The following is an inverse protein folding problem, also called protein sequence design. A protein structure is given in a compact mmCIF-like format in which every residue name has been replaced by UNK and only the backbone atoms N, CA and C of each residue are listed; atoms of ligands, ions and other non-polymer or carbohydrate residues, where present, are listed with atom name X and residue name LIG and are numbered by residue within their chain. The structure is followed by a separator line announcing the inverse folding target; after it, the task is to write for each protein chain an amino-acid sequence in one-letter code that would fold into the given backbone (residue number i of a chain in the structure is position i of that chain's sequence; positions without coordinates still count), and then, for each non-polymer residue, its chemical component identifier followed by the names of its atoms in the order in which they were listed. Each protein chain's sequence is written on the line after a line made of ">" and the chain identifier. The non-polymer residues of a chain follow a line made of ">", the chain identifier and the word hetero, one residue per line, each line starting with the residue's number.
data_IF_784049978946
#
_entry.id   IF_784049978946
#
_cell.length_a   1.000
_cell.length_b   1.000
_cell.length_c   1.000
_cell.angle_alpha   90.00
_cell.angle_beta   90.00
_cell.angle_gamma   90.00
#
_symmetry.space_group_name_H-M   'P 1'
#
loop_
_entity.id
_entity.type
_entity.pdbx_description
1 polymer ?
#
# COMPACT_ATOMS: atom_id res chain seq x y z
N UNK A 1 -2.32 -2.89 14.89
CA UNK A 1 -2.17 -2.96 13.39
C UNK A 1 -0.49 -2.83 13.06
N UNK A 2 0.02 -3.16 11.91
CA UNK A 2 0.57 -3.06 11.69
C UNK A 2 1.05 -2.69 10.33
N UNK A 3 1.55 -1.86 9.70
CA UNK A 3 1.85 -1.65 8.08
C UNK A 3 2.04 -3.14 7.30
N UNK A 4 3.03 -3.57 7.54
CA UNK A 4 3.44 -5.00 7.25
C UNK A 4 2.63 -6.29 7.51
N UNK A 5 1.32 -6.15 8.50
CA UNK A 5 1.42 -7.22 8.91
C UNK A 5 0.74 -8.63 8.04
N UNK A 6 0.49 -8.39 6.97
CA UNK A 6 0.11 -9.64 6.09
C UNK A 6 1.90 -10.70 6.32
N UNK A 7 3.21 -9.83 5.71
CA UNK A 7 4.16 -10.32 5.57
C UNK A 7 5.02 -10.72 7.61
N UNK A 8 4.48 -10.42 8.46
CA UNK A 8 4.46 -10.82 9.59
C UNK A 8 3.85 -12.35 10.29
N UNK A 9 2.48 -12.40 9.81
CA UNK A 9 1.78 -13.21 10.35
C UNK A 9 2.40 -15.05 9.83
N UNK A 10 3.39 -15.10 8.41
CA UNK A 10 4.04 -16.21 8.39
C UNK A 10 5.10 -16.58 9.02
N UNK A 11 5.93 -15.24 9.61
CA UNK A 11 7.12 -15.10 10.31
C UNK A 11 6.38 -15.36 12.01
N UNK A 12 5.19 -15.11 12.63
CA UNK A 12 4.46 -15.36 13.69
C UNK A 12 4.51 -16.71 13.93
N UNK A 13 4.24 -17.38 12.43
CA UNK A 13 3.57 -18.92 12.96
C UNK A 13 5.03 -20.16 12.41
N UNK A 14 6.15 -19.11 12.01
CA UNK A 14 7.19 -19.78 12.27
C UNK A 14 8.40 -19.50 13.59
N UNK A 15 8.02 -18.32 14.50
CA UNK A 15 8.52 -18.28 15.81
C UNK A 15 8.03 -19.22 16.99
N UNK A 16 9.15 -19.45 18.30
CA UNK A 16 8.62 -19.88 19.19
C UNK A 16 7.43 -19.09 19.78
N UNK A 17 6.70 -18.23 19.48
CA UNK A 17 5.75 -17.16 19.89
C UNK A 17 4.01 -17.78 18.91
N UNK A 18 4.19 -18.87 18.30
CA UNK A 18 3.29 -19.44 17.41
C UNK A 18 2.29 -19.85 18.37
N UNK A 19 2.34 -20.94 19.27
CA UNK A 19 1.36 -21.34 20.22
C UNK A 19 0.70 -20.51 21.01
N UNK A 20 1.55 -19.26 21.72
CA UNK A 20 0.92 -18.00 22.23
C UNK A 20 0.02 -17.36 21.64
N UNK A 21 0.45 -17.04 20.27
CA UNK A 21 -0.20 -16.30 19.26
C UNK A 21 -1.90 -16.83 19.02
N UNK A 22 -1.54 -18.23 18.59
CA UNK A 22 -3.13 -18.92 18.85
C UNK A 22 -3.68 -18.92 19.69
N UNK A 23 -2.99 -19.43 20.97
CA UNK A 23 -3.93 -18.98 22.77
C UNK A 23 -4.77 -18.01 22.92
N UNK A 24 -4.22 -16.62 22.72
CA UNK A 24 -4.37 -15.40 23.05
C UNK A 24 -5.40 -14.90 21.22
N UNK A 25 -5.66 -15.76 20.09
CA UNK A 25 -6.15 -15.32 18.89
C UNK A 25 -5.70 -14.35 17.94
N UNK A 26 -4.51 -14.13 18.41
CA UNK A 26 -4.21 -12.63 17.68
C UNK A 26 -4.39 -13.07 16.07
N UNK A 27 -4.90 -11.78 16.19
CA UNK A 27 -5.28 -11.16 14.77
C UNK A 27 -4.41 -9.97 14.40
N UNK A 28 -3.63 -10.29 13.27
CA UNK A 28 -3.20 -9.00 12.78
C UNK A 28 -4.08 -8.34 11.47
N UNK A 29 -3.57 -6.72 11.65
CA UNK A 29 -4.43 -5.79 10.87
C UNK A 29 -3.60 -5.06 10.23
N UNK A 30 -4.07 -4.05 9.37
CA UNK A 30 -2.94 -2.80 8.32
C UNK A 30 -4.15 -1.92 8.29
N UNK A 31 -3.93 -0.82 8.51
CA UNK A 31 -4.58 0.49 8.71
C UNK A 31 -5.52 0.84 7.10
N UNK A 32 -6.15 1.58 7.22
CA UNK A 32 -6.94 2.20 6.17
C UNK A 32 -5.79 2.66 5.00
N UNK A 33 -5.14 3.56 5.59
CA UNK A 33 -3.97 4.34 4.22
C UNK A 33 -3.27 3.39 4.00
N UNK A 34 -2.55 2.33 4.73
CA UNK A 34 -1.74 1.43 4.07
C UNK A 34 -2.06 0.72 3.42
N UNK A 35 -3.64 0.32 3.48
CA UNK A 35 -4.34 -0.45 2.37
C UNK A 35 -4.21 -0.41 1.10
N UNK A 36 -4.02 0.63 0.28
CA UNK A 36 -3.30 1.12 -0.70
C UNK A 36 -1.64 0.48 -1.31
N UNK A 37 -1.49 0.11 -0.27
CA UNK A 37 0.15 -0.18 -0.32
C UNK A 37 0.05 -1.95 -0.87
N UNK A 38 -1.12 -2.55 -0.25
CA UNK A 38 -1.17 -4.07 -0.41
C UNK A 38 -1.79 -4.22 -1.38
N UNK A 39 -1.47 -5.48 -2.19
CA UNK A 39 -2.63 -6.38 -3.20
C UNK A 39 -4.08 -6.44 -2.66
N UNK A 40 -5.09 -6.77 -3.41
CA UNK A 40 -6.80 -6.95 -2.89
C UNK A 40 -6.65 -8.18 -1.99
N UNK A 41 -6.01 -9.32 -2.13
CA UNK A 41 -6.38 -10.33 -1.28
C UNK A 41 -5.81 -9.88 0.11
N UNK A 42 -4.40 -9.45 0.17
CA UNK A 42 -4.05 -8.78 1.41
C UNK A 42 -4.78 -7.90 2.16
N UNK A 43 -5.87 -6.84 1.15
CA UNK A 43 -6.33 -5.89 1.96
C UNK A 43 -8.32 -6.70 2.00
N UNK A 44 -8.30 -7.88 1.57
CA UNK A 44 -9.99 -8.35 1.80
C UNK A 44 -9.37 -9.11 3.04
N UNK A 45 -7.72 -9.66 3.75
CA UNK A 45 -7.72 -10.56 4.98
C UNK A 45 -7.11 -9.87 6.27
N UNK A 46 -6.54 -8.58 5.70
CA UNK A 46 -5.93 -7.79 6.77
C UNK A 46 -6.37 -6.06 6.92
N UNK A 47 -7.35 -5.97 5.99
CA UNK A 47 -7.56 -4.24 5.90
C UNK A 47 -8.65 -4.03 7.46
N UNK A 48 -8.21 -2.98 8.20
CA UNK A 48 -8.94 -2.85 9.23
C UNK A 48 -10.68 -2.76 8.87
N UNK A 49 -11.05 -1.96 7.85
CA UNK A 49 -12.39 -2.23 7.16
C UNK A 49 -13.35 -3.62 7.78
N UNK A 50 -12.64 -4.56 6.72
CA UNK A 50 -13.25 -6.06 6.81
C UNK A 50 -13.42 -6.51 8.31
N UNK A 51 -12.48 -6.23 9.59
CA UNK A 51 -12.15 -6.89 10.63
C UNK A 51 -13.16 -6.13 12.31
N UNK A 52 -13.53 -7.38 12.29
CA UNK A 52 -14.72 -6.91 12.96
C UNK A 52 -14.13 -6.38 14.57
N UNK A 53 -15.01 -5.68 15.29
CA UNK A 53 -13.98 -4.48 16.49
C UNK A 53 -12.60 -3.67 16.22
N UNK A 54 -12.75 -3.44 14.97
CA UNK A 54 -11.46 -2.63 14.35
C UNK A 54 -12.13 -1.06 14.85
N UNK A 55 -13.41 -1.16 14.73
CA UNK A 55 -13.82 0.46 14.48
C UNK A 55 -13.55 1.04 13.26
N UNK A 56 -13.70 2.90 13.54
CA UNK A 56 -13.07 3.46 12.36
C UNK A 56 -11.96 4.42 12.30
N UNK A 57 -10.93 3.71 13.28
CA UNK A 57 -9.58 4.37 13.57
C UNK A 57 -8.68 3.94 12.81
N UNK A 58 -7.51 4.79 12.43
CA UNK A 58 -6.17 4.65 11.77
C UNK A 58 -5.39 4.05 11.96
N UNK A 59 -4.95 3.83 13.18
CA UNK A 59 -3.75 3.19 13.55
C UNK A 59 -2.37 4.34 13.76
N UNK A 60 -2.47 4.86 12.96
CA UNK A 60 -1.31 6.12 12.93
C UNK A 60 -0.42 6.91 13.97
N UNK A 61 -1.41 6.19 15.29
CA UNK A 61 -0.29 7.02 16.61
C UNK A 61 1.09 7.15 16.67
N UNK A 62 1.36 5.90 16.81
CA UNK A 62 2.82 5.93 16.21
C UNK A 62 3.67 6.28 15.60
N UNK A 63 3.11 6.32 14.28
CA UNK A 63 3.87 6.89 13.35
C UNK A 63 4.01 8.71 13.43
N UNK A 64 2.95 9.07 13.57
CA UNK A 64 2.71 10.65 14.43
C UNK A 64 3.63 10.71 15.18
N UNK A 65 3.71 9.98 16.58
CA UNK A 65 5.06 10.29 17.44
C UNK A 65 6.21 10.47 16.87
N UNK A 66 6.59 9.30 15.55
CA UNK A 66 7.75 9.44 15.67
C UNK A 66 8.17 10.44 14.81
N UNK A 67 7.33 10.80 13.51
CA UNK A 67 7.32 11.77 12.88
C UNK A 67 7.70 12.84 13.56
N UNK A 68 6.44 13.68 14.38
CA UNK A 68 7.05 14.47 15.08
C UNK A 68 8.23 14.44 15.86
N UNK A 69 8.78 13.37 16.87
CA UNK A 69 10.22 12.68 17.17
C UNK A 69 11.06 13.46 16.24
N UNK A 70 11.08 13.62 14.82
CA UNK A 70 11.90 14.03 14.34
C UNK A 70 12.85 15.53 14.35
N UNK A 71 11.89 16.58 14.88
CA UNK A 71 11.97 17.56 15.90
C UNK A 71 13.79 17.33 16.21
N UNK A 72 13.59 16.32 17.12
CA UNK A 72 14.90 16.26 18.09
C UNK A 72 16.14 16.36 17.15
N UNK A 73 15.93 15.70 16.05
CA UNK A 73 17.33 15.44 15.21
C UNK A 73 18.46 16.35 15.17
N UNK A 74 18.06 17.49 15.11
CA UNK A 74 18.70 18.57 14.46
C UNK A 74 19.43 19.12 15.95
N UNK A 75 18.53 19.25 16.75
CA UNK A 75 18.79 19.76 18.41
C UNK A 75 19.43 18.80 18.99
N UNK A 76 19.94 17.30 19.38
CA UNK A 76 20.84 16.15 19.52
C UNK A 76 21.91 16.04 19.12
N UNK A 77 22.16 16.42 17.16
CA UNK A 77 23.30 15.66 16.54
C UNK A 77 24.57 15.80 17.38
N UNK A 78 24.52 17.69 18.48
CA UNK A 78 25.92 17.48 17.98
C UNK A 78 25.97 17.42 20.15
N UNK A 79 24.45 17.47 20.98
CA UNK A 79 24.88 17.08 22.25
C UNK A 79 26.12 15.68 22.46
N UNK A 80 26.20 15.70 23.56
CA UNK A 80 26.92 14.57 24.48
C UNK A 80 25.91 13.12 24.47
N UNK A 81 26.51 12.21 24.92
CA UNK A 81 25.45 11.14 25.24
C UNK A 81 24.19 11.08 26.27
N UNK A 82 25.21 11.93 27.31
CA UNK A 82 23.73 12.01 28.29
C UNK A 82 23.00 13.17 28.40
N UNK A 83 23.28 13.98 27.53
CA UNK A 83 22.56 15.75 27.05
C UNK A 83 21.44 15.13 26.05
N UNK A 84 21.52 14.34 25.43
CA UNK A 84 20.96 13.59 24.53
C UNK A 84 20.29 13.11 24.83
N UNK A 85 20.30 11.52 25.59
CA UNK A 85 19.40 10.67 26.56
C UNK A 85 18.55 11.55 27.43
N UNK A 86 18.94 13.06 28.00
CA UNK A 86 18.13 13.65 28.45
C UNK A 86 16.80 14.35 27.69
N UNK A 87 17.08 14.92 26.97
CA UNK A 87 16.56 15.76 25.66
C UNK A 87 15.54 14.63 25.20
N UNK A 88 15.94 13.60 24.92
CA UNK A 88 14.59 12.42 24.29
C UNK A 88 13.94 12.47 25.52
N UNK A 89 14.11 11.87 26.68
CA UNK A 89 14.02 11.71 27.69
C UNK A 89 12.26 12.90 28.36
N UNK A 90 13.12 13.83 28.09
CA UNK A 90 12.38 15.33 28.41
C UNK A 90 11.30 15.61 27.38
N UNK A 91 11.80 15.34 25.97
CA UNK A 91 10.58 15.43 24.91
C UNK A 91 9.39 14.42 25.11
N UNK A 92 9.92 12.72 25.63
CA UNK A 92 8.61 12.12 25.65
C UNK A 92 7.68 12.82 27.07
N UNK A 93 8.27 12.84 27.94
CA UNK A 93 7.70 13.09 29.43
C UNK A 93 6.84 14.22 28.44
N UNK A 94 7.68 15.50 27.93
CA UNK A 94 6.38 16.52 27.88
C UNK A 94 5.01 16.35 26.95
N UNK A 95 5.69 15.54 25.76
CA UNK A 95 4.59 15.30 24.60
C UNK A 95 3.50 14.29 25.60
N UNK A 96 3.92 12.82 26.61
CA UNK A 96 2.59 12.61 26.88
C UNK A 96 2.04 13.25 27.98
N UNK A 97 2.90 14.04 28.95
CA UNK A 97 2.12 15.13 29.91
C UNK A 97 1.03 15.70 29.36
N UNK A 98 1.42 16.41 28.62
CA UNK A 98 1.16 17.71 28.11
C UNK A 98 0.62 18.39 26.85
N UNK A 99 0.59 17.19 25.94
CA UNK A 99 0.20 16.82 24.56
C UNK A 99 -0.81 15.94 24.66
N UNK A 100 -0.59 14.66 24.47
CA UNK A 100 -1.07 13.25 24.60
C UNK A 100 -2.45 13.41 25.75
N UNK A 101 -1.88 13.25 27.02
CA UNK A 101 -3.12 13.69 27.78
C UNK A 101 -3.84 14.41 27.40
N UNK A 102 -3.73 15.80 27.60
CA UNK A 102 -4.30 17.06 27.12
C UNK A 102 -5.48 16.97 25.63
N UNK A 103 -4.83 16.39 25.08
CA UNK A 103 -5.51 15.77 23.40
C UNK A 103 -6.78 14.32 24.04
N UNK A 104 -6.83 13.75 25.31
CA UNK A 104 -7.60 12.35 25.19
C UNK A 104 -8.97 12.54 24.54
N UNK A 105 -9.44 13.57 25.47
CA UNK A 105 -10.96 14.01 25.57
C UNK A 105 -10.81 14.19 23.90
N UNK A 106 -9.96 15.26 23.00
CA UNK A 106 -10.55 15.80 22.46
C UNK A 106 -10.53 14.66 21.09
N UNK A 107 -9.64 14.03 20.83
CA UNK A 107 -9.64 12.52 20.15
C UNK A 107 -10.99 11.87 20.28
N UNK A 108 -11.43 11.49 21.46
CA UNK A 108 -12.46 10.80 21.69
C UNK A 108 -13.80 11.69 20.85
N UNK A 109 -14.04 13.02 21.57
CA UNK A 109 -14.91 13.79 20.98
C UNK A 109 -14.95 13.83 19.27
N UNK A 110 -13.75 14.14 18.61
CA UNK A 110 -13.65 13.79 17.51
C UNK A 110 -14.19 12.72 16.30
N UNK A 111 -13.57 11.63 17.17
CA UNK A 111 -14.05 10.50 16.65
C UNK A 111 -15.30 10.35 16.47
N UNK A 112 -15.76 10.41 18.00
CA UNK A 112 -17.35 10.53 18.02
C UNK A 112 -17.76 11.12 17.02
N UNK A 113 -18.29 12.35 16.92
CA UNK A 113 -18.51 13.21 16.15
C UNK A 113 -18.55 12.70 14.00
N UNK A 114 -16.87 12.18 13.91
CA UNK A 114 -16.93 11.54 12.62
C UNK A 114 -17.67 10.20 12.68
N UNK A 115 -17.97 8.97 13.44
CA UNK A 115 -18.45 8.13 14.04
C UNK A 115 -19.81 8.52 13.34
N UNK A 116 -20.56 9.24 14.49
CA UNK A 116 -22.06 10.10 14.24
C UNK A 116 -22.25 10.32 12.84
N UNK A 117 -21.68 11.60 12.52
CA UNK A 117 -21.40 11.78 10.95
C UNK A 117 -21.73 10.38 9.69
N UNK A 118 -20.85 9.69 9.49
CA UNK A 118 -21.22 8.00 8.72
C UNK A 118 -22.13 7.87 9.23
N UNK A 119 -22.56 7.47 10.18
CA UNK A 119 -24.26 6.94 10.95
C UNK A 119 -25.19 7.51 10.11
N UNK A 120 -25.10 8.71 10.20
CA UNK A 120 -25.93 9.31 9.44
C UNK A 120 -26.26 9.57 8.02
N UNK A 121 -25.27 9.21 7.33
CA UNK A 121 -25.37 8.79 5.67
C UNK A 121 -26.03 7.05 5.56
N UNK A 122 -26.50 6.79 6.74
CA UNK A 122 -27.20 4.75 6.70
C UNK A 122 -28.25 5.25 5.86
N UNK A 123 -29.30 6.06 5.80
CA UNK A 123 -30.27 6.26 4.92
C UNK A 123 -30.02 6.41 3.51
N UNK A 124 -29.14 7.02 3.04
CA UNK A 124 -28.05 7.44 1.46
C UNK A 124 -27.42 6.08 1.24
N UNK A 125 -27.24 5.32 2.16
CA UNK A 125 -25.82 4.17 1.63
C UNK A 125 -27.21 2.73 1.64
N UNK A 126 -28.35 2.92 2.54
CA UNK A 126 -29.47 2.21 2.14
C UNK A 126 -30.35 2.14 0.68
N UNK A 127 -30.38 3.53 0.17
CA UNK A 127 -31.19 4.25 -0.89
C UNK A 127 -29.74 3.37 -2.11
N UNK A 128 -28.69 3.49 -2.29
CA UNK A 128 -27.64 3.19 -2.85
C UNK A 128 -27.46 1.43 -3.16
N UNK A 129 -27.72 0.68 -2.21
CA UNK A 129 -27.90 -0.94 -1.99
C UNK A 129 -29.11 -1.29 -2.54
N UNK A 130 -30.36 -0.01 -2.14
CA UNK A 130 -31.21 -1.17 -3.04
C UNK A 130 -31.35 -0.59 -4.37
N UNK A 131 -31.31 0.66 -5.18
CA UNK A 131 -30.82 0.60 -6.22
C UNK A 131 -30.03 -0.25 -7.13
N UNK A 132 -28.87 -0.72 -6.40
CA UNK A 132 -28.10 -1.89 -6.60
C UNK A 132 -28.54 -3.40 -7.05
N UNK A 133 -29.60 -3.34 -6.31
CA UNK A 133 -30.58 -4.69 -5.98
C UNK A 133 -29.49 -5.15 -5.00
N UNK A 134 -29.44 -4.71 -3.90
CA UNK A 134 -28.70 -4.99 -2.31
C UNK A 134 -29.29 -5.11 -1.83
N UNK A 135 -30.22 -6.00 -1.69
CA UNK A 135 -31.09 -5.86 -0.56
C UNK A 135 -31.02 -6.63 0.75
N UNK A 136 -30.40 -8.09 0.67
CA UNK A 136 -29.75 -9.02 1.82
C UNK A 136 -28.18 -8.22 2.41
N UNK A 137 -28.02 -7.83 3.20
CA UNK A 137 -26.45 -7.07 3.78
C UNK A 137 -25.75 -8.80 3.96
N UNK A 138 -26.49 -9.77 4.37
CA UNK A 138 -25.61 -11.09 4.63
C UNK A 138 -25.32 -11.46 2.98
N UNK A 139 -25.52 -11.67 2.01
CA UNK A 139 -25.12 -11.85 0.70
C UNK A 139 -23.95 -10.33 0.54
N UNK A 140 -24.26 -9.58 0.83
CA UNK A 140 -23.32 -8.49 0.81
C UNK A 140 -21.75 -8.64 1.37
N UNK A 141 -22.14 -9.78 2.90
CA UNK A 141 -20.69 -9.90 3.51
C UNK A 141 -19.99 -10.79 2.79
N UNK A 142 -20.39 -12.24 2.48
CA UNK A 142 -20.20 -12.96 1.82
C UNK A 142 -19.30 -12.57 0.57
N UNK A 143 -19.66 -11.76 -0.07
CA UNK A 143 -18.89 -11.00 -1.44
C UNK A 143 -17.51 -10.69 -1.04
N UNK A 144 -17.31 -10.55 0.15
CA UNK A 144 -15.62 -10.76 0.65
C UNK A 144 -14.93 -11.82 0.42
N UNK A 145 -15.55 -12.74 1.12
CA UNK A 145 -15.35 -14.47 1.27
C UNK A 145 -15.04 -14.95 -0.60
N UNK A 146 -16.33 -14.50 -1.25
CA UNK A 146 -16.05 -14.89 -2.83
C UNK A 146 -15.25 -14.15 -3.21
N UNK A 147 -14.80 -13.07 -3.34
CA UNK A 147 -13.58 -12.42 -3.91
C UNK A 147 -12.21 -13.25 -2.92
N UNK A 148 -12.54 -13.23 -1.72
CA UNK A 148 -10.91 -13.68 -1.17
C UNK A 148 -10.81 -14.94 -1.87
N UNK A 149 -11.95 -15.95 -2.11
CA UNK A 149 -11.54 -17.71 -2.50
C UNK A 149 -10.96 -17.60 -3.66
N UNK A 150 -11.75 -16.68 -4.92
CA UNK A 150 -11.38 -16.29 -5.93
C UNK A 150 -10.13 -15.57 -6.12
N UNK A 151 -9.42 -14.95 -5.75
CA UNK A 151 -7.82 -14.30 -5.78
C UNK A 151 -7.00 -15.44 -4.95
N UNK A 152 -7.27 -15.93 -4.19
CA UNK A 152 -6.62 -17.22 -3.63
C UNK A 152 -6.52 -18.37 -4.40
N UNK A 153 -7.54 -18.78 -5.37
CA UNK A 153 -7.11 -19.70 -6.44
C UNK A 153 -6.80 -19.88 -7.63
N UNK A 154 -5.98 -18.29 -8.00
CA UNK A 154 -4.86 -17.67 -8.75
C UNK A 154 -3.80 -17.52 -8.25
N UNK A 155 -3.34 -17.54 -7.38
CA UNK A 155 -1.72 -17.13 -6.61
C UNK A 155 -0.96 -18.62 -7.27
N UNK A 156 -0.96 -19.57 -7.87
CA UNK A 156 -0.35 -20.67 -8.52
C UNK A 156 -0.16 -20.10 -10.24
N UNK A 157 0.80 -19.77 -10.54
CA UNK A 157 0.85 -19.82 -11.90
C UNK A 157 2.02 -21.08 -11.75
N UNK A 158 1.19 -21.98 -13.02
CA UNK A 158 2.26 -23.62 -13.12
C UNK A 158 3.30 -22.71 -13.97
N UNK A 159 4.23 -23.68 -13.05
CA UNK A 159 5.71 -24.04 -13.85
C UNK A 159 6.00 -23.80 -15.36
N UNK A 160 5.41 -24.58 -16.07
CA UNK A 160 5.59 -24.83 -17.16
C UNK A 160 5.19 -23.77 -17.87
N UNK A 161 4.23 -22.57 -17.56
CA UNK A 161 4.13 -21.77 -18.20
C UNK A 161 5.36 -20.45 -18.04
N UNK A 162 6.06 -20.76 -17.52
CA UNK A 162 6.86 -19.45 -16.89
C UNK A 162 8.25 -20.33 -17.53
N UNK A 163 8.54 -21.47 -17.67
CA UNK A 163 9.40 -22.39 -18.52
C UNK A 163 8.92 -22.08 -20.30
N UNK A 164 8.35 -22.00 -20.41
CA UNK A 164 7.79 -21.57 -21.88
C UNK A 164 7.60 -20.08 -22.17
N UNK A 165 7.37 -19.69 -21.37
CA UNK A 165 7.40 -17.79 -21.49
C UNK A 165 9.10 -17.63 -21.47
N UNK A 166 10.04 -18.14 -20.84
CA UNK A 166 11.25 -18.08 -20.77
C UNK A 166 11.91 -18.37 -22.13
N UNK A 167 11.80 -19.43 -22.64
CA UNK A 167 12.07 -20.20 -23.97
C UNK A 167 11.43 -19.40 -24.74
N UNK A 168 10.50 -18.76 -25.11
CA UNK A 168 10.24 -18.30 -26.38
C UNK A 168 10.94 -16.50 -26.01
N UNK A 169 10.88 -15.90 -24.99
CA UNK A 169 12.05 -14.75 -25.15
C UNK A 169 13.42 -14.88 -25.25
N UNK A 170 13.93 -15.87 -25.26
CA UNK A 170 15.44 -16.34 -25.53
C UNK A 170 15.33 -16.39 -26.81
N UNK A 171 14.10 -17.59 -27.78
CA UNK A 171 14.10 -17.70 -28.98
C UNK A 171 13.91 -16.42 -29.88
N UNK A 172 13.11 -15.16 -29.63
CA UNK A 172 12.89 -13.60 -29.86
C UNK A 172 14.31 -13.20 -29.77
N UNK A 173 15.00 -13.24 -28.84
CA UNK A 173 16.59 -12.66 -28.69
C UNK A 173 17.35 -13.89 -29.86
N UNK A 174 17.50 -14.66 -29.70
CA UNK A 174 18.46 -15.52 -30.38
C UNK A 174 17.96 -14.84 -32.15
N UNK A 175 16.71 -15.07 -32.59
CA UNK A 175 16.19 -14.46 -33.84
C UNK A 175 17.06 -13.33 -34.00
N UNK A 176 16.28 -12.35 -32.97
CA UNK A 176 16.69 -10.23 -32.72
C UNK A 176 18.49 -10.51 -33.09
N UNK A 177 19.17 -11.63 -32.67
CA UNK A 177 20.87 -11.16 -32.32
C UNK A 177 21.21 -11.64 -33.79
N UNK A 178 20.63 -12.68 -34.85
CA UNK A 178 20.99 -13.36 -36.08
C UNK A 178 20.25 -12.32 -36.90
N UNK A 179 19.26 -12.01 -36.76
CA UNK A 179 18.83 -10.52 -37.93
C UNK A 179 19.59 -9.31 -38.06
N UNK A 180 19.94 -8.51 -36.98
CA UNK A 180 21.10 -7.71 -37.30
C UNK A 180 22.16 -7.86 -37.72
N UNK A 181 22.72 -8.51 -37.82
CA UNK A 181 24.28 -8.48 -38.31
C UNK A 181 23.66 -8.75 -39.95
N UNK A 182 22.92 -9.61 -39.90
CA UNK A 182 22.44 -9.92 -41.75
C UNK A 182 21.28 -8.66 -41.90
N UNK A 183 21.26 -7.81 -40.84
CA UNK A 183 20.61 -6.77 -42.09
C UNK A 183 22.09 -5.43 -41.86
N UNK A 184 22.91 -5.36 -41.08
CA UNK A 184 24.13 -4.55 -41.08
C UNK A 184 24.77 -4.83 -42.55
N UNK A 185 25.02 -6.17 -42.72
CA UNK A 185 25.45 -6.48 -43.64
C UNK A 185 24.91 -6.24 -45.17
N UNK A 186 23.68 -6.42 -45.13
CA UNK A 186 22.86 -5.76 -46.50
C UNK A 186 23.09 -4.38 -46.56
N UNK A 187 22.88 -3.32 -45.83
CA UNK A 187 22.91 -2.08 -45.66
C UNK A 187 24.56 -1.88 -45.94
N UNK A 188 25.69 -2.37 -45.65
CA UNK A 188 26.53 -2.41 -46.43
C UNK A 188 27.20 -3.13 -47.64
N UNK A 189 26.94 -4.04 -48.17
CA UNK A 189 26.61 -3.99 -49.26
C UNK A 189 26.10 -3.42 -50.62
N UNK A 190 24.71 -2.49 -49.89
CA UNK A 190 24.06 -1.14 -50.75
C UNK A 190 25.20 -0.06 -50.94
N UNK A 191 26.08 0.28 -49.68
CA UNK A 191 26.54 1.33 -49.92
C UNK A 191 28.44 1.36 -50.55
N UNK A 192 28.41 0.36 -50.92
CA UNK A 192 29.29 0.06 -51.39
C UNK A 192 29.21 0.77 -53.10
N UNK A 193 27.67 0.00 -53.24
CA UNK A 193 27.56 0.75 -54.60
C UNK A 193 27.64 2.02 -55.52
N UNK A 194 28.20 3.59 -53.99
CA UNK A 194 28.18 4.55 -53.91
C UNK A 194 29.27 5.27 -53.34
N UNK A 195 30.20 6.07 -54.14
CA UNK A 195 31.40 6.74 -53.83
C UNK A 195 32.15 6.77 -52.26
N UNK A 196 33.63 6.71 -52.36
CA UNK A 196 34.53 6.29 -51.76
C UNK A 196 34.46 7.06 -50.74
N UNK A 197 34.63 6.78 -49.54
CA UNK A 197 35.26 8.14 -48.36
C UNK A 197 36.30 7.17 -47.16
N UNK A 198 37.69 8.22 -47.33
CA UNK A 198 38.74 7.51 -46.24
C UNK A 198 38.22 8.48 -45.04
N UNK A 199 37.39 7.63 -44.48
CA UNK A 199 37.59 7.91 -42.76
C UNK A 199 37.15 6.22 -42.41
N UNK A 200 37.63 5.35 -42.64
CA UNK A 200 37.96 3.72 -42.32
C UNK A 200 38.17 3.09 -41.11
N UNK A 201 39.29 3.54 -40.79
CA UNK A 201 40.00 2.28 -39.55
C UNK A 201 39.32 2.49 -38.33
N UNK A 202 38.60 3.06 -37.68
CA UNK A 202 38.49 3.53 -36.54
C UNK A 202 36.83 2.86 -36.64
N UNK A 203 35.68 3.45 -37.76
CA UNK A 203 34.53 2.32 -37.90
C UNK A 203 34.31 1.40 -38.24
N UNK A 204 35.44 0.65 -39.15
CA UNK A 204 35.65 -0.63 -39.24
C UNK A 204 35.97 -1.40 -38.08
N UNK A 205 36.83 -1.21 -37.42
CA UNK A 205 37.50 -1.69 -35.48
C UNK A 205 35.97 -1.60 -34.80
N UNK A 206 35.16 -0.59 -34.79
CA UNK A 206 33.90 -0.64 -34.06
C UNK A 206 33.35 -1.70 -34.34
N UNK A 207 32.83 -1.52 -35.95
CA UNK A 207 31.79 -2.25 -36.50
C UNK A 207 32.63 -4.38 -36.13
N UNK A 208 33.44 -4.38 -36.55
CA UNK A 208 34.32 -5.62 -36.60
C UNK A 208 34.11 -5.95 -34.88
N UNK A 209 34.53 -5.20 -33.93
CA UNK A 209 34.27 -5.55 -32.51
C UNK A 209 32.33 -5.32 -32.00
N UNK A 210 31.93 -4.78 -32.70
CA UNK A 210 30.19 -5.34 -32.84
C UNK A 210 29.83 -6.79 -33.26
N UNK A 211 30.39 -7.26 -34.09
CA UNK A 211 30.41 -8.05 -34.92
C UNK A 211 30.62 -9.35 -33.93
N UNK A 212 31.99 -9.48 -33.77
CA UNK A 212 32.42 -10.11 -32.28
C UNK A 212 31.61 -10.62 -31.33
N UNK A 213 30.95 -9.30 -30.77
CA UNK A 213 30.17 -9.52 -29.49
C UNK A 213 28.89 -10.19 -29.31
N UNK A 214 28.34 -9.68 -31.12
CA UNK A 214 26.80 -10.52 -31.53
C UNK A 214 27.19 -11.65 -31.40
N UNK A 215 28.21 -12.11 -32.07
CA UNK A 215 28.45 -14.14 -32.33
C UNK A 215 28.89 -14.31 -30.68
N UNK A 216 29.43 -13.71 -29.94
CA UNK A 216 29.72 -13.97 -28.58
C UNK A 216 28.34 -14.31 -27.95
N UNK A 217 27.01 -13.27 -28.02
CA UNK A 217 25.78 -12.98 -27.50
C UNK A 217 24.99 -14.53 -28.39
N UNK A 218 25.13 -14.37 -29.66
CA UNK A 218 24.67 -15.79 -30.18
C UNK A 218 24.73 -17.37 -29.60
N UNK A 219 25.76 -17.26 -29.17
CA UNK A 219 26.31 -18.24 -28.52
C UNK A 219 25.98 -19.02 -27.17
N UNK A 220 26.34 -17.48 -26.10
CA UNK A 220 25.43 -17.52 -25.27
C UNK A 220 23.98 -18.20 -25.23
N UNK A 221 23.33 -17.17 -26.11
CA UNK A 221 21.80 -17.36 -26.24
C UNK A 221 21.25 -18.71 -26.67
N UNK A 222 22.44 -19.49 -27.84
CA UNK A 222 22.42 -20.94 -28.07
C UNK A 222 22.32 -21.62 -27.16
N UNK A 223 23.35 -21.69 -25.94
CA UNK A 223 23.22 -22.32 -24.53
C UNK A 223 22.33 -22.13 -23.93
N UNK A 224 21.58 -21.43 -23.68
CA UNK A 224 20.29 -20.57 -22.60
C UNK A 224 18.99 -21.59 -23.30
N UNK A 225 18.82 -21.12 -24.85
CA UNK A 225 18.16 -21.75 -25.55
C UNK A 225 17.95 -23.21 -25.07
N UNK A 226 18.89 -24.23 -25.49
CA UNK A 226 18.89 -25.46 -25.55
C UNK A 226 19.26 -25.87 -24.23
N UNK A 227 19.40 -25.16 -23.36
CA UNK A 227 19.23 -25.44 -21.09
C UNK A 227 17.72 -25.47 -20.96
N UNK A 228 16.82 -24.36 -21.50
CA UNK A 228 15.40 -24.33 -21.55
C UNK A 228 14.79 -25.66 -22.17
N UNK A 229 15.32 -26.17 -23.67
CA UNK A 229 15.00 -27.40 -24.64
C UNK A 229 14.89 -28.46 -23.43
N UNK A 230 16.61 -28.99 -22.83
CA UNK A 230 16.26 -29.82 -21.80
C UNK A 230 15.06 -30.10 -21.25
N UNK A 231 15.02 -28.89 -20.25
CA UNK A 231 14.15 -28.32 -19.15
C UNK A 231 12.79 -29.31 -19.84
N UNK A 232 11.92 -28.57 -20.72
CA UNK A 232 11.18 -28.61 -21.25
C UNK A 232 10.90 -30.05 -22.16
N UNK A 233 11.73 -30.79 -22.17
CA UNK A 233 11.67 -32.12 -22.80
C UNK A 233 12.05 -31.87 -24.84
N UNK A 234 12.13 -30.47 -25.01
CA UNK A 234 11.86 -30.62 -26.18
C UNK A 234 13.33 -31.12 -27.13
N UNK A 235 12.47 -31.31 -28.13
CA UNK A 235 13.80 -32.06 -29.12
C UNK A 235 14.52 -31.03 -29.78
N UNK A 236 15.90 -31.11 -30.56
CA UNK A 236 16.41 -29.85 -31.27
C UNK A 236 15.63 -29.86 -32.81
N UNK A 237 14.73 -30.93 -33.21
CA UNK A 237 13.81 -31.01 -34.62
C UNK A 237 12.68 -30.33 -34.34
N UNK A 238 12.31 -30.25 -32.85
CA UNK A 238 10.78 -29.53 -32.79
C UNK A 238 10.76 -28.10 -32.36
N UNK A 239 12.19 -27.85 -31.82
CA UNK A 239 12.47 -26.21 -32.07
C UNK A 239 11.46 -25.19 -32.70
N UNK A 240 10.80 -24.55 -31.39
CA UNK A 240 9.96 -23.73 -32.23
C UNK A 240 10.03 -22.47 -33.54
N UNK A 241 9.69 -22.59 -34.17
CA UNK A 241 9.55 -21.67 -35.34
C UNK A 241 8.11 -20.64 -35.54
N UNK A 242 8.72 -19.02 -35.63
CA UNK A 242 7.88 -17.90 -35.67
C UNK A 242 6.45 -18.87 -36.47
N UNK A 243 5.62 -18.71 -35.74
CA UNK A 243 4.11 -19.17 -36.05
C UNK A 243 3.59 -20.64 -36.04
N UNK A 244 4.28 -21.23 -35.00
CA UNK A 244 3.97 -22.77 -34.94
C UNK A 244 2.87 -22.59 -33.39
N UNK A 245 2.47 -23.56 -33.63
CA UNK A 245 1.06 -23.55 -32.31
C UNK A 245 1.58 -22.88 -30.95
N UNK A 246 2.87 -23.47 -30.48
CA UNK A 246 3.35 -23.55 -29.29
C UNK A 246 4.41 -22.04 -29.66
N UNK A 247 4.44 -21.40 -30.33
CA UNK A 247 5.20 -20.12 -30.14
C UNK A 247 4.17 -19.44 -30.28
N UNK A 248 2.53 -19.00 -30.95
CA UNK A 248 1.66 -18.44 -30.54
C UNK A 248 1.16 -18.74 -29.29
N UNK A 249 0.84 -20.08 -28.69
CA UNK A 249 1.05 -19.60 -27.26
C UNK A 249 1.69 -18.92 -26.30
N UNK A 250 3.14 -19.36 -26.53
CA UNK A 250 3.97 -18.33 -25.79
C UNK A 250 4.13 -16.87 -26.09
N UNK A 251 3.90 -16.37 -27.00
CA UNK A 251 3.81 -15.19 -27.67
C UNK A 251 1.99 -14.38 -27.28
N UNK A 252 1.28 -15.39 -26.41
CA UNK A 252 0.07 -14.67 -25.34
C UNK A 252 0.40 -14.46 -24.39
N UNK A 253 1.27 -15.60 -23.90
CA UNK A 253 1.50 -15.95 -22.06
C UNK A 253 2.63 -14.37 -22.00
N UNK A 254 3.66 -14.52 -22.92
CA UNK A 254 4.93 -13.11 -22.92
C UNK A 254 3.75 -11.58 -22.97
N UNK A 255 2.84 -11.63 -24.12
CA UNK A 255 2.21 -10.78 -24.30
C UNK A 255 1.25 -10.42 -22.99
N UNK A 256 0.98 -11.52 -22.05
CA UNK A 256 -0.08 -11.18 -20.95
C UNK A 256 1.07 -11.03 -19.95
N UNK A 257 2.14 -11.43 -19.75
CA UNK A 257 3.34 -11.18 -18.93
C UNK A 257 3.40 -9.69 -19.00
N UNK A 258 3.74 -8.99 -19.86
CA UNK A 258 3.71 -7.78 -20.23
C UNK A 258 3.07 -6.53 -19.79
N UNK A 259 1.71 -6.92 -20.36
CA UNK A 259 0.82 -6.25 -19.76
C UNK A 259 0.32 -6.67 -17.95
N UNK A 260 0.42 -7.31 -17.51
CA UNK A 260 0.44 -7.40 -16.05
C UNK A 260 1.68 -6.87 -15.71
N UNK A 261 2.48 -6.72 -15.91
CA UNK A 261 3.90 -5.90 -15.38
C UNK A 261 3.83 -4.55 -15.89
N UNK A 262 3.00 -4.04 -16.42
CA UNK A 262 3.01 -2.53 -17.37
C UNK A 262 1.96 -1.90 -16.35
N UNK A 263 0.94 -3.06 -15.83
CA UNK A 263 -0.24 -2.74 -14.92
C UNK A 263 0.30 -2.42 -13.49
N UNK A 264 1.40 -3.59 -12.75
CA UNK A 264 1.77 -3.37 -11.80
C UNK A 264 2.71 -2.26 -11.69
N UNK A 265 3.64 -2.23 -12.36
CA UNK A 265 4.14 -0.22 -12.30
C UNK A 265 3.21 0.45 -12.63
N UNK A 266 2.49 0.70 -13.35
CA UNK A 266 1.59 2.20 -13.18
C UNK A 266 0.94 2.06 -11.49
N UNK A 267 0.33 0.78 -10.86
CA UNK A 267 0.02 1.03 -9.82
C UNK A 267 0.69 1.65 -8.89
N UNK A 268 2.14 0.58 -8.82
CA UNK A 268 3.14 1.20 -7.80
C UNK A 268 3.48 2.50 -7.83
N UNK A 269 3.51 2.85 -9.08
CA UNK A 269 3.42 4.70 -9.11
C UNK A 269 1.96 5.61 -8.49
N UNK A 270 1.06 4.94 -8.71
CA UNK A 270 -0.07 5.77 -8.02
C UNK A 270 -0.32 5.29 -6.85
N UNK A 271 -0.10 4.46 -6.04
CA UNK A 271 -0.13 4.35 -4.45
C UNK A 271 1.00 4.97 -3.85
N UNK A 272 2.34 5.05 -4.59
CA UNK A 272 4.08 6.00 -3.86
C UNK A 272 3.02 7.41 -4.04
N UNK A 273 2.49 7.83 -5.14
CA UNK A 273 2.10 9.56 -5.22
C UNK A 273 0.72 9.75 -4.19
N UNK A 274 -0.23 8.44 -3.58
CA UNK A 274 -1.01 9.01 -2.71
C UNK A 274 -0.22 8.85 -1.47
N UNK A 275 0.70 8.07 -0.95
CA UNK A 275 1.83 8.43 0.16
C UNK A 275 2.21 9.82 0.26
N UNK A 276 2.69 10.35 -1.43
CA UNK A 276 2.88 11.33 -1.08
C UNK A 276 2.08 12.80 -1.04
N UNK A 277 0.87 12.70 -1.01
CA UNK A 277 0.13 13.65 -1.33
C UNK A 277 -0.31 13.47 0.41
N UNK A 278 -0.42 12.31 0.75
CA UNK A 278 -0.54 12.37 2.43
C UNK A 278 0.37 13.69 3.20
N UNK A 279 1.52 13.28 2.90
CA UNK A 279 2.69 13.99 3.36
C UNK A 279 2.39 15.51 2.57
N UNK A 280 2.06 16.10 1.55
CA UNK A 280 2.01 17.49 1.69
C UNK A 280 1.02 18.26 2.62
N UNK A 281 0.69 17.85 3.31
CA UNK A 281 -0.12 18.64 4.63
C UNK A 281 0.48 18.72 5.95
N UNK A 282 1.76 17.79 6.03
CA UNK A 282 2.71 18.27 7.23
C UNK A 282 3.25 19.32 7.74
N UNK A 283 2.32 19.97 9.48
CA UNK A 283 2.40 20.93 9.33
C UNK A 283 3.96 21.34 9.76
N UNK A 284 4.58 22.42 9.26
CA UNK A 284 6.11 22.44 10.20
C UNK A 284 7.00 22.03 8.87
N UNK A 285 7.06 21.71 7.67
CA UNK A 285 7.78 21.55 6.54
C UNK A 285 7.88 23.11 5.92
N UNK A 286 9.73 23.20 6.14
CA UNK A 286 10.01 24.23 5.98
C UNK A 286 10.00 24.66 4.31
N UNK A 287 10.55 26.14 3.38
CA UNK A 287 9.83 26.12 2.34
C UNK A 287 10.77 25.54 0.92
N UNK A 288 11.64 25.39 1.61
CA UNK A 288 12.68 23.95 0.66
C UNK A 288 12.16 22.94 0.44
N UNK A 289 11.41 21.98 1.47
CA UNK A 289 10.95 20.94 1.80
C UNK A 289 9.62 20.97 0.61
N UNK A 290 8.95 21.75 1.10
CA UNK A 290 7.54 21.77 0.02
C UNK A 290 7.86 22.06 -1.16
N UNK A 291 8.79 22.70 -1.79
CA UNK A 291 9.11 22.53 -3.41
C UNK A 291 9.99 21.60 -3.43
N UNK A 292 10.61 20.33 -2.93
CA UNK A 292 11.10 19.30 -3.57
C UNK A 292 10.07 18.66 -3.54
N UNK A 293 8.66 18.71 -2.28
CA UNK A 293 7.33 17.49 -2.92
C UNK A 293 7.09 17.76 -4.11
N UNK A 294 6.72 19.65 -4.30
CA UNK A 294 6.22 19.84 -5.76
C UNK A 294 6.51 19.62 -6.79
N UNK A 295 7.98 19.30 -6.80
CA UNK A 295 8.77 19.10 -7.69
C UNK A 295 8.92 17.24 -7.87
N UNK A 296 8.82 17.05 -6.71
CA UNK A 296 8.26 15.07 -6.75
C UNK A 296 7.16 14.74 -7.37
N UNK A 297 6.05 15.56 -6.99
CA UNK A 297 4.82 15.45 -7.79
C UNK A 297 4.83 15.77 -9.33
N UNK A 298 5.34 16.72 -9.68
CA UNK A 298 5.34 16.96 -11.05
C UNK A 298 6.32 15.66 -11.99
N UNK A 299 7.09 15.13 -11.36
CA UNK A 299 7.90 14.14 -11.86
C UNK A 299 7.70 13.20 -11.70
N UNK A 300 6.40 12.56 -10.69
CA UNK A 300 5.93 11.25 -11.08
C UNK A 300 4.51 11.73 -11.76
N UNK A 301 3.88 12.59 -12.12
CA UNK A 301 2.80 12.57 -12.84
C UNK A 301 2.92 12.36 -14.06
N UNK A 302 4.31 12.69 -14.64
CA UNK A 302 5.04 12.50 -16.07
C UNK A 302 5.53 10.98 -15.97
N UNK A 303 5.86 10.53 -15.03
CA UNK A 303 6.49 9.42 -14.99
C UNK A 303 5.05 8.05 -14.82
N UNK A 304 3.66 8.90 -14.10
CA UNK A 304 2.96 7.91 -14.11
C UNK A 304 1.87 8.12 -15.78
N UNK A 305 2.38 9.41 -16.41
CA UNK A 305 1.88 9.23 -17.80
C UNK A 305 2.30 8.28 -18.67
N UNK A 306 3.50 8.39 -18.77
CA UNK A 306 4.37 7.42 -19.67
C UNK A 306 4.43 5.80 -19.11
N UNK A 307 3.82 5.28 -17.87
CA UNK A 307 3.46 4.12 -17.46
C UNK A 307 2.01 3.73 -17.86
N UNK A 308 1.07 4.77 -17.47
CA UNK A 308 0.09 4.84 -18.89
C UNK A 308 0.02 4.45 -20.30
N UNK A 309 0.83 5.48 -20.75
CA UNK A 309 1.09 4.74 -22.46
C UNK A 309 1.26 3.06 -22.50
N UNK A 310 2.35 2.83 -21.81
CA UNK A 310 2.55 1.77 -21.53
C UNK A 310 1.76 0.64 -21.64
N UNK A 311 1.21 0.93 -20.46
CA UNK A 311 0.23 0.35 -19.99
C UNK A 311 -0.88 -0.40 -21.12
N UNK A 312 -1.45 0.71 -21.48
CA UNK A 312 -2.38 1.19 -22.84
C UNK A 312 -1.93 0.33 -24.62
N UNK A 313 -0.29 0.27 -24.75
CA UNK A 313 0.31 -0.36 -25.66
C UNK A 313 0.29 -1.65 -25.32
N UNK A 314 0.43 -2.31 -24.37
CA UNK A 314 0.20 -3.63 -23.77
C UNK A 314 -1.23 -3.94 -23.82
N UNK A 315 -1.79 -3.50 -23.21
CA UNK A 315 -3.51 -3.97 -23.35
C UNK A 315 -4.25 -3.43 -25.07
N UNK A 316 -3.46 -2.75 -25.95
CA UNK A 316 -4.06 -2.65 -27.45
C UNK A 316 -3.65 -4.35 -28.00
N UNK A 317 -2.12 -4.53 -27.86
CA UNK A 317 -1.40 -5.48 -28.23
C UNK A 317 -1.92 -7.31 -27.97
N UNK A 318 -2.75 -7.70 -26.82
CA UNK A 318 -3.72 -8.62 -26.24
C UNK A 318 -4.85 -8.96 -27.69
N UNK A 319 -5.08 -10.36 -27.86
CA UNK A 319 -6.45 -11.03 -28.02
C UNK A 319 -7.40 -11.08 -27.10
N UNK A 320 -8.36 -10.83 -26.82
CA UNK A 320 -8.77 -9.77 -27.41
C UNK A 320 -8.35 -8.13 -26.75
N UNK A 321 -8.33 -7.24 -27.17
CA UNK A 321 -8.07 -6.15 -26.61
C UNK A 321 -8.37 -5.69 -25.33
N UNK A 322 -7.67 -5.12 -24.69
CA UNK A 322 -8.07 -4.44 -22.94
C UNK A 322 -8.43 -3.32 -22.64
N UNK A 323 -9.11 -3.17 -22.06
CA UNK A 323 -9.82 -1.86 -21.45
C UNK A 323 -8.44 -0.62 -21.01
N UNK A 324 -8.55 0.16 -22.11
CA UNK A 324 -7.44 1.44 -22.19
C UNK A 324 -7.87 2.52 -20.90
N UNK A 325 -7.26 2.92 -20.07
CA UNK A 325 -7.18 3.60 -19.17
C UNK A 325 -7.07 5.44 -19.02
N UNK A 326 -7.58 6.45 -19.33
CA UNK A 326 -7.21 7.48 -19.46
C UNK A 326 -6.65 7.98 -17.86
N UNK A 327 -6.56 9.15 -18.21
CA UNK A 327 -5.65 9.86 -17.74
C UNK A 327 -6.73 10.13 -15.77
N UNK A 328 -7.87 10.20 -16.29
CA UNK A 328 -9.02 10.66 -14.96
C UNK A 328 -8.98 9.58 -14.38
N UNK A 329 -9.11 8.65 -14.91
CA UNK A 329 -9.36 7.01 -14.37
C UNK A 329 -8.67 6.55 -13.31
N UNK A 330 -6.86 7.11 -13.69
CA UNK A 330 -5.65 6.75 -12.96
C UNK A 330 -5.98 7.76 -11.72
N UNK A 331 -6.68 8.87 -12.03
CA UNK A 331 -6.35 10.51 -10.94
C UNK A 331 -7.65 10.23 -9.96
N UNK A 332 -8.56 9.08 -10.20
CA UNK A 332 -9.34 8.84 -9.26
C UNK A 332 -9.14 7.57 -8.48
N UNK A 333 -8.66 8.03 -7.41
CA UNK A 333 -8.25 7.21 -5.94
C UNK A 333 -9.28 6.28 -5.61
N UNK A 334 -10.47 6.34 -6.43
CA UNK A 334 -11.83 5.02 -6.09
C UNK A 334 -10.95 3.66 -6.76
N UNK A 335 -10.20 3.94 -8.44
CA UNK A 335 -9.58 3.20 -9.26
C UNK A 335 -8.63 1.98 -8.89
N UNK A 336 -7.74 2.36 -8.01
CA UNK A 336 -6.79 1.37 -7.48
C UNK A 336 -7.35 0.17 -6.95
N UNK A 337 -8.56 0.35 -6.09
CA UNK A 337 -9.13 -1.35 -6.02
C UNK A 337 -9.80 -1.95 -7.66
N UNK A 338 -9.21 -1.62 -8.41
CA UNK A 338 -9.71 -2.16 -9.72
C UNK A 338 -8.52 -2.35 -10.67
N UNK A 339 -7.38 -1.85 -10.19
CA UNK A 339 -6.39 -2.26 -10.29
C UNK A 339 -5.91 -4.30 -10.31
N UNK A 340 -6.75 -4.57 -9.35
CA UNK A 340 -6.49 -6.40 -9.50
C UNK A 340 -7.42 -6.81 -10.73
N UNK A 341 -8.09 -6.33 -10.83
CA UNK A 341 -9.50 -6.65 -11.47
C UNK A 341 -8.97 -6.33 -12.84
N UNK A 342 -8.34 -5.61 -13.49
CA UNK A 342 -7.37 -5.06 -14.79
C UNK A 342 -5.95 -6.18 -15.22
N UNK A 343 -5.73 -6.72 -14.12
CA UNK A 343 -4.76 -8.11 -13.93
C UNK A 343 -5.32 -9.14 -14.67
N UNK A 344 -6.64 -9.10 -14.60
CA UNK A 344 -7.55 -10.62 -14.51
C UNK A 344 -7.80 -10.04 -16.37
N UNK A 345 -8.10 -10.79 -16.77
CA UNK A 345 -8.31 -10.96 -18.41
C UNK A 345 -9.80 -11.95 -19.00
N UNK A 346 -10.01 -12.94 -17.83
CA UNK A 346 -11.00 -13.53 -18.21
C UNK A 346 -12.47 -12.85 -17.60
N UNK A 347 -13.14 -12.78 -18.42
CA UNK A 347 -14.65 -12.05 -19.23
C UNK A 347 -15.61 -12.09 -17.86
N UNK A 348 -15.74 -13.76 -17.09
CA UNK A 348 -16.09 -14.14 -15.85
C UNK A 348 -16.07 -13.21 -14.49
N UNK A 349 -15.21 -12.82 -14.21
CA UNK A 349 -14.96 -11.61 -13.48
C UNK A 349 -15.63 -10.56 -13.64
N UNK A 350 -15.21 -10.08 -15.15
CA UNK A 350 -16.21 -8.27 -15.13
C UNK A 350 -17.53 -9.13 -15.00
N UNK A 351 -18.50 -9.99 -15.16
CA UNK A 351 -19.38 -10.42 -14.69
C UNK A 351 -20.29 -10.49 -13.81
N UNK A 352 -19.13 -10.82 -12.97
CA UNK A 352 -19.50 -10.42 -10.97
C UNK A 352 -20.06 -9.68 -10.28
N UNK A 353 -20.90 -9.75 -9.49
CA UNK A 353 -21.83 -8.82 -8.70
C UNK A 353 -20.79 -7.65 -8.04
N UNK A 354 -19.97 -8.52 -7.17
CA UNK A 354 -19.22 -8.09 -6.58
C UNK A 354 -17.39 -7.19 -7.36
N UNK A 355 -17.42 -7.80 -8.72
CA UNK A 355 -16.64 -7.20 -9.20
C UNK A 355 -16.88 -5.52 -9.96
N UNK A 356 -18.17 -4.97 -9.65
CA UNK A 356 -18.77 -3.71 -10.39
C UNK A 356 -18.23 -2.86 -9.34
N UNK A 357 -17.57 -1.70 -10.21
CA UNK A 357 -16.91 -0.71 -9.40
C UNK A 357 -18.40 0.38 -8.46
N UNK A 358 -19.96 0.20 -9.12
CA UNK A 358 -20.63 0.56 -7.93
C UNK A 358 -20.86 -0.34 -7.23
N UNK A 359 -20.79 -1.49 -7.11
CA UNK A 359 -21.54 -2.66 -5.97
C UNK A 359 -19.43 -2.24 -4.76
N UNK A 360 -18.62 -2.08 -5.38
CA UNK A 360 -17.62 -2.11 -4.18
C UNK A 360 -17.65 -0.99 -3.36
N UNK A 361 -17.73 0.34 -3.99
CA UNK A 361 -18.19 1.32 -3.53
C UNK A 361 -19.11 1.48 -2.21
N UNK A 362 -20.52 0.89 -2.85
CA UNK A 362 -21.38 0.90 -2.43
C UNK A 362 -21.06 -0.04 -0.65
N UNK A 363 -20.35 -1.51 -0.83
CA UNK A 363 -19.83 -1.94 -0.03
C UNK A 363 -18.90 -1.67 1.30
N UNK A 364 -18.15 -0.50 0.42
CA UNK A 364 -16.84 0.31 1.26
C UNK A 364 -18.12 1.30 2.17
N UNK A 365 -18.62 1.82 1.55
CA UNK A 365 -19.82 2.90 2.40
C UNK A 365 -20.39 1.76 3.61
N UNK A 366 -20.46 0.54 3.19
CA UNK A 366 -21.11 -0.18 4.23
C UNK A 366 -20.76 -0.95 5.63
N UNK A 367 -19.46 -1.05 4.79
CA UNK A 367 -18.32 -1.80 5.93
C UNK A 367 -18.31 -0.29 6.84
N UNK A 368 -17.87 1.17 6.33
CA UNK A 368 -17.96 1.87 7.15
C UNK A 368 -18.91 2.14 7.92
N UNK A 369 -20.26 1.92 7.68
CA UNK A 369 -21.34 1.95 8.73
C UNK A 369 -20.90 1.33 9.84
N UNK A 370 -20.99 0.07 9.66
CA UNK A 370 -20.81 -1.23 10.27
C UNK A 370 -19.66 -0.88 11.08
N UNK A 371 -18.01 -0.44 10.86
CA UNK A 371 -17.19 -0.02 11.46
C UNK A 371 -17.52 1.22 12.47
N UNK A 372 -18.33 2.10 11.75
CA UNK A 372 -18.68 3.55 12.83
C UNK A 372 -19.68 2.81 14.47
N UNK A 373 -20.24 2.33 13.83
CA UNK A 373 -21.53 1.57 14.93
C UNK A 373 -20.30 1.12 15.98
N UNK A 374 -19.49 0.09 15.19
CA UNK A 374 -18.61 -0.22 16.42
C UNK A 374 -17.64 0.19 17.21
N UNK A 375 -17.04 2.06 16.51
CA UNK A 375 -16.32 2.83 17.22
C UNK A 375 -17.32 3.59 18.03
N UNK A 376 -18.84 3.31 17.73
CA UNK A 376 -19.32 4.43 19.44
C UNK A 376 -19.49 3.56 20.20
N UNK A 377 -19.61 2.67 20.38
CA UNK A 377 -19.64 1.44 21.32
C UNK A 377 -18.26 1.74 22.05
N UNK A 378 -16.73 1.30 21.47
CA UNK A 378 -15.47 1.60 22.08
C UNK A 378 -15.39 3.08 22.73
N UNK A 379 -16.03 3.81 22.13
CA UNK A 379 -15.85 5.46 22.03
C UNK A 379 -16.52 5.55 23.46
N UNK A 380 -17.86 4.93 23.73
CA UNK A 380 -18.67 4.85 25.03
C UNK A 380 -17.78 4.27 26.45
N UNK A 381 -16.94 3.12 25.81
CA UNK A 381 -16.54 2.56 26.91
C UNK A 381 -14.59 3.32 27.24
N UNK A 382 -14.36 3.99 26.28
CA UNK A 382 -13.03 4.72 26.43
C UNK A 382 -13.56 6.32 27.17
N UNK A 383 -14.99 6.77 27.23
CA UNK A 383 -15.58 7.93 28.03
C UNK A 383 -15.57 7.14 29.41
N UNK A 384 -15.96 6.19 29.56
CA UNK A 384 -15.80 5.80 31.23
C UNK A 384 -14.12 5.89 31.70
N UNK A 385 -13.46 4.70 30.83
CA UNK A 385 -12.17 4.71 31.04
C UNK A 385 -11.62 5.92 31.83
N UNK A 386 -11.94 7.23 30.71
CA UNK A 386 -11.69 8.00 31.01
C UNK A 386 -12.21 8.63 32.41
N UNK A 387 -13.25 8.63 32.15
CA UNK A 387 -13.75 9.22 33.77
C UNK A 387 -13.10 8.67 35.06
N UNK A 388 -13.18 7.58 35.21
CA UNK A 388 -12.55 6.20 36.09
C UNK A 388 -10.90 6.68 36.16
N UNK A 389 -10.66 6.84 35.56
CA UNK A 389 -9.04 7.22 35.84
C UNK A 389 -9.02 8.51 36.24
N UNK A 390 -9.72 9.61 36.00
CA UNK A 390 -9.34 10.98 36.25
C UNK A 390 -9.62 10.83 37.59
N UNK A 391 -11.11 10.23 37.84
CA UNK A 391 -11.09 9.84 39.66
C UNK A 391 -10.20 9.48 40.29
N UNK A 392 -9.58 8.31 39.86
CA UNK A 392 -8.60 7.60 40.52
C UNK A 392 -7.55 7.79 40.90
N UNK A 393 -6.79 8.73 39.69
CA UNK A 393 -6.38 9.40 39.94
C UNK A 393 -5.67 10.58 40.60
N UNK A 394 -6.89 11.47 40.61
CA UNK A 394 -7.27 12.79 41.63
C UNK A 394 -7.18 11.93 43.07
N UNK A 395 -7.85 11.04 43.46
CA UNK A 395 -7.91 10.64 44.91
C UNK A 395 -6.63 10.28 45.16
N UNK A 396 -6.37 9.31 44.27
CA UNK A 396 -4.78 8.46 45.01
C UNK A 396 -3.49 9.75 45.10
N UNK A 397 -3.54 11.20 43.93
CA UNK A 397 -2.14 12.12 44.33
C UNK A 397 -2.75 13.12 45.18
N UNK A 398 -4.17 13.06 46.10
CA UNK A 398 -4.30 14.06 46.72
C UNK A 398 -4.07 13.14 48.62
N UNK A 399 -4.16 11.68 48.36
CA UNK A 399 -3.86 10.63 50.03
C UNK A 399 -2.23 10.96 49.63
N UNK A 400 -1.43 10.32 48.53
CA UNK A 400 -0.12 10.35 48.64
C UNK A 400 0.37 12.04 48.97
N UNK A 401 -0.29 13.00 48.49
CA UNK A 401 0.27 14.32 49.21
C UNK A 401 0.07 14.29 50.45
N UNK A 402 -0.74 14.08 51.26
CA UNK A 402 -1.31 14.14 52.34
C UNK A 402 -0.34 13.13 53.40
N UNK A 403 -0.03 11.71 52.90
CA UNK A 403 0.14 10.93 53.33
C UNK A 403 2.31 11.13 53.28
N UNK A 404 2.83 11.43 52.63
CA UNK A 404 4.28 12.22 52.50
C UNK A 404 4.07 13.90 53.40
N UNK A 405 3.15 14.91 53.83
CA UNK A 405 3.20 15.68 54.26
C UNK A 405 3.99 15.70 55.94
N UNK A 406 3.91 14.79 56.05
CA UNK A 406 4.39 14.63 57.51
C UNK A 406 6.01 14.24 58.08
N UNK A 407 6.11 13.42 56.47
CA UNK A 407 7.88 13.28 56.25
C UNK A 407 8.46 13.96 55.79
N UNK A 408 7.91 14.55 54.61
CA UNK A 408 8.88 15.53 53.58
C UNK A 408 7.49 16.31 52.74
N UNK A 409 7.23 17.24 53.67
CA UNK A 409 6.40 18.62 53.09
C UNK A 409 6.81 19.17 51.75
N UNK A 410 8.01 19.25 51.51
CA UNK A 410 8.66 19.76 50.49
C UNK A 410 8.07 19.09 49.17
N UNK A 411 8.32 17.41 49.20
CA UNK A 411 7.85 16.85 48.10
C UNK A 411 6.30 16.20 48.15
N UNK A 412 5.83 16.90 49.17
CA UNK A 412 4.29 16.94 49.59
C UNK A 412 3.52 18.15 48.89
N UNK A 413 4.42 19.23 48.88
CA UNK A 413 4.07 20.29 48.38
C UNK A 413 4.34 20.05 46.67
N UNK A 414 5.12 19.71 46.12
CA UNK A 414 5.32 19.05 44.29
C UNK A 414 4.70 18.17 44.20
N UNK A 415 3.98 17.16 44.84
CA UNK A 415 2.99 16.40 44.14
C UNK A 415 1.40 17.49 44.20
N UNK A 416 1.52 17.90 45.22
CA UNK A 416 -0.13 18.94 44.96
C UNK A 416 -0.19 20.11 44.15
N UNK A 417 1.27 20.40 43.30
CA UNK A 417 1.44 21.16 42.58
C UNK A 417 1.25 20.77 41.04
N UNK A 418 1.55 19.08 40.89
CA UNK A 418 1.64 17.94 40.22
C UNK A 418 -0.25 17.69 39.58
N UNK A 419 -0.92 17.67 41.08
CA UNK A 419 -2.15 17.74 40.95
C UNK A 419 -3.26 18.72 40.77
N UNK A 420 -3.12 20.14 40.78
CA UNK A 420 -3.45 20.80 39.92
C UNK A 420 -3.16 21.69 39.07
N UNK A 421 -1.94 21.10 38.30
CA UNK A 421 -1.65 21.14 37.40
C UNK A 421 -2.68 19.82 35.96
N UNK A 422 -2.64 19.11 36.44
CA UNK A 422 -3.91 17.64 36.18
C UNK A 422 -5.13 17.92 35.90
N UNK A 423 -5.56 18.14 37.33
CA UNK A 423 -7.24 18.90 37.56
C UNK A 423 -7.20 19.97 35.96
N UNK A 424 -6.32 21.15 35.67
CA UNK A 424 -6.78 22.16 34.26
C UNK A 424 -6.92 20.86 33.47
N UNK A 425 -6.48 20.44 33.21
CA UNK A 425 -6.74 19.42 32.03
C UNK A 425 -8.05 18.78 32.22
N UNK A 426 -8.09 17.94 33.54
CA UNK A 426 -9.01 17.10 33.71
C UNK A 426 -10.47 18.05 33.70
N UNK A 427 -10.57 19.51 34.05
CA UNK A 427 -11.68 20.22 33.70
C UNK A 427 -12.09 20.41 32.14
N UNK A 428 -11.03 20.51 31.95
CA UNK A 428 -11.45 20.52 30.04
C UNK A 428 -11.80 19.20 29.56
N UNK A 429 -11.05 17.73 29.81
CA UNK A 429 -11.82 16.73 29.65
C UNK A 429 -13.15 16.53 29.95
N UNK A 430 -13.74 17.23 31.38
CA UNK A 430 -15.33 16.58 31.65
C UNK A 430 -15.99 17.69 30.80
N UNK A 431 -15.57 19.02 30.53
CA UNK A 431 -16.26 19.98 30.01
C UNK A 431 -16.61 19.63 27.98
N UNK A 432 -15.47 18.65 27.68
CA UNK A 432 -15.43 17.94 26.01
C UNK A 432 -16.65 16.65 26.57
N UNK A 433 -16.47 15.86 27.31
CA UNK A 433 -16.89 14.55 27.34
C UNK A 433 -18.67 15.12 27.48
N UNK A 434 -18.96 16.25 28.33
CA UNK A 434 -20.13 16.08 28.42
C UNK A 434 -21.01 17.01 27.10
N UNK A 435 -19.98 17.87 26.58
CA UNK A 435 -20.48 18.21 25.40
C UNK A 435 -20.75 16.81 23.99
N UNK A 436 -20.14 15.78 24.26
CA UNK A 436 -20.55 14.42 23.35
C UNK A 436 -22.24 14.22 23.60
N UNK A 437 -22.73 14.63 24.40
CA UNK A 437 -24.32 14.17 24.79
C UNK A 437 -25.30 15.78 23.77
N UNK A 438 -24.62 16.29 23.79
CA UNK A 438 -25.26 17.86 22.42
C UNK A 438 -24.86 17.43 21.10
N UNK A 439 -24.24 16.14 20.72
CA UNK A 439 -23.83 15.89 19.40
C UNK A 439 -24.87 15.25 18.34
N UNK A 440 -25.91 15.99 17.29
CA UNK A 440 -26.92 15.40 16.91
C UNK A 440 -26.70 13.58 16.59
N UNK A 441 -27.47 12.85 16.77
CA UNK A 441 -27.58 11.66 17.11
C UNK A 441 -26.32 10.63 18.41
N UNK A 442 -26.55 11.49 19.21
CA UNK A 442 -26.21 11.18 20.93
C UNK A 442 -26.70 9.90 21.32
#
# INVERSE_FOLDING_TARGET
>A
GYDIACGMVDKIARSPLRQLAKDERLQMLIGLLHGYAHNRLCQLTFLMLYIYGAGIEDLEVCERFFSHSNALASVTRYMSKFRRRQTISSYAYHRDNFETYANLSKFIHSNYRQALRIISRSQETARTLRELGLLDAGKVIGFIDEERSYLESRNSVPEPDVLASSYYRALVKLSDCREKPRRARRTFKLYEMGESCMEGEESLYLSERQMVNELELEAKLLVDVQCLEERLGIRVDQRWCKGSEDWRKAEELVAMSIYQKSLDKLEGLIVARIFELSRMNISGTGYKMRQHIGHAMQKRSTTIRSALEKYNEAAAKLTPPRKLLHWDDVMNYTYLSEFDFLRDTRSDVCDKTWAKPAVREAMSELFKLIRAEEEIHRLNMEIKRLITYMKEEEEYVSLVATSVQETNPSLAYQIRRYRDERRRYNVTHRRRLDSIRKLPGF
#
